data_IF_767921067555
#
_entry.id   IF_767921067555
#
_cell.length_a   1.000
_cell.length_b   1.000
_cell.length_c   1.000
_cell.angle_alpha   90.00
_cell.angle_beta   90.00
_cell.angle_gamma   90.00
#
_symmetry.space_group_name_H-M   'P 1'
#
loop_
_entity.id
_entity.type
_entity.pdbx_description
1 polymer ?
#
# COMPACT_ATOMS: atom_id res chain seq x y z
N UNK A 1 27.29 16.21 44.81
CA UNK A 1 28.54 15.94 43.93
C UNK A 1 27.74 15.06 42.62
N UNK A 2 26.96 15.91 41.88
CA UNK A 2 27.29 15.82 40.52
C UNK A 2 27.87 14.83 39.81
N UNK A 3 27.48 14.17 38.85
CA UNK A 3 27.06 14.70 37.69
C UNK A 3 27.87 14.55 36.04
N UNK A 4 26.81 14.26 35.25
CA UNK A 4 27.33 13.08 33.75
C UNK A 4 26.74 12.03 33.38
N UNK A 5 26.28 11.84 32.31
CA UNK A 5 25.99 11.98 31.21
C UNK A 5 27.09 11.77 30.03
N UNK A 6 26.78 10.82 29.23
CA UNK A 6 27.11 10.89 27.91
C UNK A 6 26.29 9.79 27.40
N UNK A 7 25.26 10.46 26.32
CA UNK A 7 25.68 10.73 24.93
C UNK A 7 26.55 10.35 23.98
N UNK A 8 25.31 9.39 23.04
CA UNK A 8 25.26 9.62 21.48
C UNK A 8 26.39 9.02 20.69
N UNK A 9 26.02 8.01 20.00
CA UNK A 9 25.92 7.80 18.75
C UNK A 9 25.44 6.69 18.32
N UNK A 10 24.12 6.39 17.49
CA UNK A 10 23.88 7.34 16.18
C UNK A 10 24.81 6.37 15.37
N UNK A 11 24.24 5.59 14.49
CA UNK A 11 23.84 4.65 13.67
C UNK A 11 22.94 3.76 13.01
N UNK A 12 21.67 4.05 12.66
CA UNK A 12 21.54 5.04 11.33
C UNK A 12 21.86 4.10 10.35
N UNK A 13 21.19 2.54 10.09
CA UNK A 13 20.67 2.11 8.61
C UNK A 13 18.94 1.85 8.56
N UNK A 14 18.07 2.86 8.13
CA UNK A 14 16.94 1.90 7.79
C UNK A 14 16.98 1.32 6.09
N UNK A 15 17.21 0.19 5.94
CA UNK A 15 17.07 -0.70 5.09
C UNK A 15 15.59 -0.52 4.51
N UNK A 16 15.10 0.48 3.69
CA UNK A 16 14.05 0.49 2.33
C UNK A 16 14.46 -0.49 1.33
N UNK A 17 13.54 -1.39 1.64
CA UNK A 17 13.89 -2.50 0.30
C UNK A 17 12.71 -2.81 -0.96
N UNK A 18 12.84 -1.68 -1.57
CA UNK A 18 12.35 -1.21 -2.79
C UNK A 18 13.12 -2.57 -3.38
N UNK A 19 12.20 -3.54 -3.88
CA UNK A 19 12.42 -4.64 -4.78
C UNK A 19 12.16 -4.25 -6.39
N UNK A 20 13.73 -3.80 -6.78
CA UNK A 20 14.24 -3.71 -7.80
C UNK A 20 14.56 -4.86 -8.51
N UNK A 21 13.86 -5.61 -9.40
CA UNK A 21 14.05 -6.38 -10.07
C UNK A 21 14.60 -6.63 -11.33
N UNK A 22 15.95 -7.00 -10.97
CA UNK A 22 17.20 -6.89 -11.93
C UNK A 22 17.30 -7.04 -14.05
N UNK A 23 17.30 -6.12 -14.45
CA UNK A 23 17.41 -6.59 -16.29
C UNK A 23 18.62 -7.34 -16.34
N UNK A 24 18.79 -8.24 -16.70
CA UNK A 24 19.65 -9.02 -17.40
C UNK A 24 20.97 -8.49 -17.98
N UNK A 25 22.25 -8.58 -17.52
CA UNK A 25 23.33 -8.03 -17.94
C UNK A 25 23.22 -8.29 -19.16
N UNK A 26 23.83 -7.35 -20.59
CA UNK A 26 24.56 -8.05 -21.47
C UNK A 26 25.97 -7.08 -21.36
N UNK A 27 27.16 -7.78 -21.14
CA UNK A 27 28.71 -7.48 -21.61
C UNK A 27 28.55 -6.52 -22.33
N UNK A 28 29.65 -5.63 -22.08
CA UNK A 28 29.93 -4.46 -22.52
C UNK A 28 31.69 -4.86 -23.29
N UNK A 29 31.39 -5.24 -24.79
CA UNK A 29 33.25 -5.45 -25.71
C UNK A 29 32.90 -3.81 -25.96
N UNK A 30 34.12 -3.12 -25.79
CA UNK A 30 34.37 -1.86 -26.87
C UNK A 30 35.02 -1.76 -27.63
N UNK A 31 34.09 -1.49 -29.12
CA UNK A 31 34.92 -1.26 -30.78
C UNK A 31 34.33 -0.05 -31.16
N UNK A 32 35.53 0.67 -30.92
CA UNK A 32 34.92 1.86 -31.72
C UNK A 32 35.75 2.22 -33.38
N UNK A 33 35.80 2.95 -34.38
CA UNK A 33 34.41 2.90 -35.14
C UNK A 33 34.36 2.73 -36.49
N UNK A 34 33.19 2.26 -37.06
CA UNK A 34 33.59 2.42 -38.83
C UNK A 34 32.35 2.98 -38.96
N UNK A 35 32.23 4.34 -39.66
CA UNK A 35 31.03 5.08 -40.23
C UNK A 35 30.02 4.39 -41.22
N UNK A 36 28.88 4.07 -40.79
CA UNK A 36 27.72 3.39 -41.42
C UNK A 36 26.59 4.63 -41.22
N UNK A 37 25.88 4.70 -42.58
CA UNK A 37 25.01 5.37 -42.90
C UNK A 37 23.51 5.30 -41.82
N UNK A 38 23.48 5.75 -41.20
CA UNK A 38 21.85 5.47 -40.39
C UNK A 38 20.71 5.05 -41.52
N UNK A 39 19.80 3.89 -41.70
CA UNK A 39 18.68 3.86 -42.20
C UNK A 39 17.75 4.55 -41.43
N UNK A 40 17.34 5.64 -42.21
CA UNK A 40 16.28 6.56 -42.15
C UNK A 40 14.81 5.54 -41.40
N UNK A 41 15.02 6.13 -40.34
CA UNK A 41 12.79 5.82 -40.20
C UNK A 41 12.33 4.83 -39.97
N UNK A 42 12.51 3.91 -38.66
CA UNK A 42 11.48 3.33 -38.02
C UNK A 42 11.32 4.12 -36.92
N UNK A 43 10.61 5.66 -37.07
CA UNK A 43 9.42 5.39 -35.57
C UNK A 43 8.76 4.08 -35.35
N UNK A 44 8.79 4.01 -34.44
CA UNK A 44 8.16 2.66 -34.11
C UNK A 44 7.22 3.21 -32.80
N UNK A 45 6.24 3.30 -33.63
CA UNK A 45 4.60 3.86 -33.42
C UNK A 45 4.38 2.22 -32.91
N UNK A 46 4.32 2.50 -31.42
CA UNK A 46 4.03 1.75 -30.71
C UNK A 46 2.92 0.99 -30.99
N UNK A 47 2.01 0.09 -31.02
CA UNK A 47 0.80 -0.36 -31.38
C UNK A 47 -0.11 0.18 -30.27
N UNK A 48 -1.36 0.64 -30.68
CA UNK A 48 -2.22 0.70 -29.61
C UNK A 48 -2.56 0.01 -29.25
N UNK A 49 -3.18 -0.15 -27.95
CA UNK A 49 -3.28 -1.05 -27.01
C UNK A 49 -4.84 -1.58 -27.28
N UNK A 50 -5.46 -2.93 -26.92
CA UNK A 50 -6.34 -3.18 -27.34
C UNK A 50 -7.69 -3.40 -25.89
N UNK A 51 -8.77 -3.10 -26.40
CA UNK A 51 -9.60 -3.31 -25.02
C UNK A 51 -9.11 -4.87 -24.29
N UNK A 52 -8.68 -5.60 -25.03
CA UNK A 52 -9.02 -6.91 -24.06
C UNK A 52 -7.37 -6.67 -23.34
N UNK A 53 -6.48 -5.97 -24.05
CA UNK A 53 -4.90 -5.60 -23.32
C UNK A 53 -4.82 -4.56 -21.94
N UNK A 54 -6.05 -3.47 -21.93
CA UNK A 54 -6.45 -3.05 -20.99
C UNK A 54 -7.18 -3.30 -19.89
N UNK A 55 -8.43 -4.07 -20.33
CA UNK A 55 -8.66 -5.56 -19.52
C UNK A 55 -8.01 -6.32 -18.32
N UNK A 56 -6.98 -6.59 -19.44
CA UNK A 56 -5.97 -7.48 -18.93
C UNK A 56 -5.31 -7.16 -17.80
N UNK A 57 -4.49 -5.69 -18.09
CA UNK A 57 -3.78 -4.85 -17.09
C UNK A 57 -4.69 -4.77 -16.02
N UNK A 58 -5.89 -4.33 -16.09
CA UNK A 58 -6.70 -3.71 -15.17
C UNK A 58 -6.53 -4.94 -13.81
N UNK A 59 -6.72 -5.90 -14.25
CA UNK A 59 -7.44 -7.44 -13.71
C UNK A 59 -6.19 -7.98 -13.11
N UNK A 60 -4.64 -7.33 -13.41
CA UNK A 60 -3.06 -7.76 -12.59
C UNK A 60 -3.18 -6.76 -11.61
N UNK A 61 -3.73 -5.58 -11.92
CA UNK A 61 -3.90 -4.74 -10.53
C UNK A 61 -4.80 -4.78 -9.41
N UNK A 62 -6.28 -5.42 -9.98
CA UNK A 62 -7.10 -5.60 -9.10
C UNK A 62 -6.75 -6.71 -8.21
N UNK A 63 -5.93 -7.92 -8.82
CA UNK A 63 -5.56 -9.12 -7.72
C UNK A 63 -4.32 -8.49 -7.00
N UNK A 64 -3.75 -7.48 -7.17
CA UNK A 64 -3.01 -6.50 -6.29
C UNK A 64 -3.71 -6.16 -5.08
N UNK A 65 -4.71 -5.19 -5.61
CA UNK A 65 -5.43 -4.54 -4.51
C UNK A 65 -6.08 -5.77 -3.78
N UNK A 66 -6.51 -6.57 -4.30
CA UNK A 66 -7.23 -8.07 -3.84
C UNK A 66 -6.49 -8.46 -2.35
N UNK A 67 -4.96 -8.63 -2.71
CA UNK A 67 -4.23 -9.04 -1.75
C UNK A 67 -3.64 -8.17 -0.59
N UNK A 68 -4.08 -6.69 -1.15
CA UNK A 68 -3.63 -5.49 0.13
C UNK A 68 -4.74 -5.32 0.55
N UNK A 69 -6.17 -5.91 0.14
CA UNK A 69 -7.23 -5.79 1.28
C UNK A 69 -7.03 -7.07 1.74
N UNK A 70 -7.13 -8.42 1.21
CA UNK A 70 -7.03 -9.31 2.48
C UNK A 70 -5.86 -9.33 3.78
N UNK A 71 -4.55 -8.16 3.50
CA UNK A 71 -3.48 -7.92 4.02
C UNK A 71 -3.72 -6.82 5.32
N UNK A 72 -4.99 -6.20 5.16
CA UNK A 72 -5.62 -5.32 5.93
C UNK A 72 -6.14 -6.02 7.11
N UNK A 73 -7.32 -6.92 6.15
CA UNK A 73 -7.91 -7.67 7.12
C UNK A 73 -6.94 -8.80 7.76
N UNK A 74 -5.90 -9.48 7.76
CA UNK A 74 -5.16 -10.32 8.47
C UNK A 74 -4.52 -8.99 9.57
N UNK A 75 -4.21 -7.78 9.19
CA UNK A 75 -4.00 -7.16 10.38
C UNK A 75 -5.07 -6.88 11.26
N UNK A 76 -6.17 -6.05 11.26
CA UNK A 76 -7.87 -6.12 11.79
C UNK A 76 -7.80 -7.27 13.00
N UNK A 77 -7.13 -8.48 11.98
CA UNK A 77 -7.42 -9.33 12.87
C UNK A 77 -6.75 -9.92 13.78
N UNK A 78 -5.11 -9.36 13.52
CA UNK A 78 -3.82 -9.62 14.77
C UNK A 78 -3.92 -8.73 15.97
N UNK A 79 -4.95 -7.42 15.38
CA UNK A 79 -4.80 -6.23 16.18
C UNK A 79 -5.93 -6.55 17.24
N UNK A 80 -7.35 -7.45 17.01
CA UNK A 80 -8.11 -7.56 17.72
C UNK A 80 -7.52 -8.70 18.78
N UNK A 81 -6.94 -9.64 18.07
CA UNK A 81 -6.15 -10.14 19.35
C UNK A 81 -5.20 -10.36 20.35
N UNK A 82 -4.81 -8.63 20.16
CA UNK A 82 -4.28 -7.90 21.32
C UNK A 82 -4.73 -7.54 22.66
N UNK A 83 -4.70 -8.55 23.90
CA UNK A 83 -5.42 -7.97 25.05
C UNK A 83 -5.75 -6.67 25.62
N UNK A 84 -5.27 -5.46 25.26
CA UNK A 84 -5.13 -4.31 25.39
C UNK A 84 -6.40 -3.34 24.58
N UNK A 85 -6.32 -4.37 23.06
CA UNK A 85 -7.04 -3.90 22.56
C UNK A 85 -8.87 -4.62 22.48
N UNK A 86 -8.50 -5.54 22.50
CA UNK A 86 -9.83 -6.98 23.28
C UNK A 86 -10.46 -6.40 24.23
N UNK A 87 -9.87 -5.34 25.21
CA UNK A 87 -10.48 -5.25 26.53
C UNK A 87 -10.91 -3.75 26.39
N UNK A 88 -10.82 -3.07 24.91
CA UNK A 88 -11.36 -1.52 24.74
C UNK A 88 -12.54 -2.00 23.81
N UNK A 89 -14.00 -2.24 24.19
CA UNK A 89 -15.26 -2.51 23.51
C UNK A 89 -15.71 -1.27 22.20
N UNK A 90 -15.25 -0.06 22.41
CA UNK A 90 -15.28 1.16 21.63
C UNK A 90 -13.87 0.93 20.66
N UNK A 91 -12.66 1.27 20.77
CA UNK A 91 -11.58 0.50 19.64
C UNK A 91 -12.45 -0.99 19.08
N UNK A 92 -12.74 -1.52 19.61
CA UNK A 92 -13.51 -2.85 19.02
C UNK A 92 -14.43 -2.91 18.18
N UNK A 93 -15.62 -1.56 18.38
CA UNK A 93 -16.36 -1.48 17.19
C UNK A 93 -15.94 -0.98 16.26
N UNK A 94 -15.14 -0.19 16.23
CA UNK A 94 -14.30 0.33 15.60
C UNK A 94 -13.65 -0.55 13.98
N UNK A 95 -12.31 -1.65 14.70
CA UNK A 95 -11.96 -2.04 14.44
C UNK A 95 -12.24 -3.45 13.33
N UNK A 96 -13.83 -3.29 13.97
CA UNK A 96 -14.75 -4.56 13.15
C UNK A 96 -15.34 -4.15 12.23
N UNK A 97 -15.59 -2.24 12.30
CA UNK A 97 -16.38 -1.65 11.06
C UNK A 97 -15.34 -1.49 10.19
N UNK A 98 -14.05 -0.89 10.72
CA UNK A 98 -13.27 -0.72 9.48
C UNK A 98 -12.69 -2.50 8.39
N UNK A 99 -12.28 -3.38 9.48
CA UNK A 99 -12.66 -4.76 9.23
C UNK A 99 -13.08 -4.98 8.18
N UNK A 100 -14.68 -4.67 8.29
CA UNK A 100 -15.64 -5.33 7.70
C UNK A 100 -15.84 -4.42 5.89
N UNK A 101 -15.55 -3.55 6.09
CA UNK A 101 -15.55 -2.69 5.08
C UNK A 101 -14.13 -3.06 3.70
N UNK A 102 -12.98 -3.49 4.49
CA UNK A 102 -11.66 -4.38 3.76
C UNK A 102 -12.04 -5.48 3.30
N UNK A 103 -13.29 -6.34 3.81
CA UNK A 103 -14.13 -7.83 3.50
C UNK A 103 -14.88 -7.28 2.30
N UNK A 104 -15.18 -6.02 2.31
CA UNK A 104 -16.67 -5.51 1.18
C UNK A 104 -15.68 -5.11 0.31
N UNK A 105 -14.22 -4.31 0.46
CA UNK A 105 -13.40 -4.37 -0.94
C UNK A 105 -12.90 -5.25 -1.13
N UNK A 106 -12.46 -6.17 -0.59
CA UNK A 106 -11.67 -7.02 -1.42
C UNK A 106 -12.80 -8.24 -2.26
N UNK A 107 -14.32 -8.52 -1.49
CA UNK A 107 -15.15 -9.02 -2.54
C UNK A 107 -15.77 -8.45 -3.26
N UNK A 108 -15.24 -7.44 -3.35
CA UNK A 108 -15.76 -6.11 -4.56
C UNK A 108 -14.57 -6.43 -5.84
N UNK A 109 -13.52 -6.17 -5.60
CA UNK A 109 -12.65 -6.78 -6.09
C UNK A 109 -12.18 -8.00 -6.72
N UNK A 110 -12.83 -9.37 -6.01
CA UNK A 110 -12.88 -10.69 -6.63
C UNK A 110 -14.33 -10.30 -7.29
N UNK A 111 -15.37 -10.15 -7.35
CA UNK A 111 -16.23 -9.70 -8.47
C UNK A 111 -15.94 -8.93 -9.63
N UNK A 112 -15.27 -8.04 -9.69
CA UNK A 112 -14.68 -7.23 -10.50
C UNK A 112 -13.35 -8.11 -11.51
N UNK A 113 -12.88 -8.61 -10.81
CA UNK A 113 -11.71 -9.74 -11.75
C UNK A 113 -12.84 -10.50 -12.32
N UNK A 114 -13.21 -11.20 -12.02
CA UNK A 114 -14.44 -12.12 -12.68
C UNK A 114 -15.55 -11.75 -13.27
N UNK A 115 -15.76 -10.29 -13.29
CA UNK A 115 -16.41 -9.76 -14.42
C UNK A 115 -15.80 -9.63 -15.85
N UNK A 116 -14.85 -9.58 -15.37
CA UNK A 116 -13.75 -9.36 -16.52
C UNK A 116 -12.95 -10.21 -17.42
N UNK A 117 -13.42 -11.40 -16.56
CA UNK A 117 -13.22 -12.73 -17.53
C UNK A 117 -11.67 -13.40 -16.72
N UNK A 118 -10.89 -12.32 -15.66
CA UNK A 118 -10.30 -13.17 -14.97
C UNK A 118 -10.62 -14.18 -14.09
N UNK A 119 -9.23 -14.47 -13.28
CA UNK A 119 -9.38 -15.20 -11.96
C UNK A 119 -8.86 -14.53 -10.66
N UNK A 120 -9.60 -14.38 -10.04
CA UNK A 120 -9.20 -14.39 -8.57
C UNK A 120 -8.05 -14.76 -7.94
N UNK A 121 -7.11 -14.12 -7.46
CA UNK A 121 -5.54 -14.52 -6.75
C UNK A 121 -6.48 -14.98 -5.34
N UNK A 122 -5.22 -16.13 -5.31
CA UNK A 122 -5.63 -17.11 -4.03
C UNK A 122 -5.56 -16.27 -2.74
N UNK A 123 -6.14 -15.50 -2.02
CA UNK A 123 -6.05 -15.05 -0.87
C UNK A 123 -5.38 -15.51 0.09
N UNK A 124 -5.27 -16.94 0.52
CA UNK A 124 -4.35 -17.40 1.41
C UNK A 124 -3.23 -16.79 0.81
N UNK A 125 -2.44 -16.42 -0.63
CA UNK A 125 -1.29 -15.69 -0.55
C UNK A 125 -0.53 -14.85 0.03
N UNK A 126 -1.78 -14.05 0.44
CA UNK A 126 -1.69 -12.50 1.14
C UNK A 126 -0.84 -12.65 1.94
N UNK A 127 0.25 -11.64 1.94
CA UNK A 127 1.54 -11.51 3.03
C UNK A 127 1.09 -11.10 4.04
N UNK A 128 1.53 -11.75 5.54
CA UNK A 128 0.98 -11.69 6.76
C UNK A 128 1.69 -9.96 7.16
N UNK A 129 0.56 -9.11 7.86
CA UNK A 129 0.87 -7.93 8.39
C UNK A 129 2.18 -7.89 8.54
N UNK A 130 3.33 -6.79 8.99
CA UNK A 130 4.61 -6.34 9.89
C UNK A 130 4.34 -5.98 11.00
N UNK A 131 4.29 -6.52 12.17
CA UNK A 131 3.65 -5.70 13.22
C UNK A 131 5.35 -5.57 14.31
N UNK A 132 5.39 -4.09 14.38
CA UNK A 132 6.11 -3.56 15.08
C UNK A 132 6.63 -4.46 16.46
N UNK A 133 7.47 -4.17 16.81
CA UNK A 133 8.37 -5.12 17.74
C UNK A 133 7.81 -4.81 19.25
N UNK A 134 7.55 -3.34 19.43
CA UNK A 134 7.00 -2.30 20.32
C UNK A 134 5.28 -3.22 20.86
N UNK A 135 4.66 -3.43 19.35
CA UNK A 135 3.20 -3.69 19.86
C UNK A 135 3.48 -4.70 20.91
N UNK A 136 4.63 -6.15 20.85
CA UNK A 136 4.57 -6.91 21.21
C UNK A 136 5.12 -6.80 22.29
N UNK A 137 5.68 -6.51 22.67
CA UNK A 137 7.13 -6.16 24.30
C UNK A 137 6.09 -5.91 25.41
N UNK A 138 5.70 -6.39 25.96
CA UNK A 138 4.76 -6.32 27.24
C UNK A 138 5.43 -5.45 28.31
N UNK A 139 7.20 -5.09 28.45
CA UNK A 139 7.97 -4.35 29.30
C UNK A 139 8.11 -2.60 28.86
N UNK A 140 6.77 -2.73 27.77
CA UNK A 140 6.59 -1.41 27.18
C UNK A 140 5.33 -1.26 27.56
N UNK A 141 5.49 0.74 27.86
CA UNK A 141 4.16 1.11 28.55
C UNK A 141 2.81 0.79 27.74
N UNK A 142 1.72 0.29 28.03
CA UNK A 142 0.47 0.14 27.42
C UNK A 142 -0.25 1.14 26.72
N UNK A 143 0.00 2.21 27.13
CA UNK A 143 0.00 3.62 26.18
C UNK A 143 0.73 3.83 25.31
N UNK A 144 2.12 3.46 24.84
CA UNK A 144 3.01 3.48 23.88
C UNK A 144 2.25 2.17 23.01
N UNK A 145 2.39 1.19 23.30
CA UNK A 145 1.79 -0.06 22.40
C UNK A 145 0.64 -0.09 22.08
N UNK A 146 -0.34 0.69 22.95
CA UNK A 146 -1.32 1.52 21.82
C UNK A 146 -1.20 2.57 21.01
N UNK A 147 -0.32 3.34 21.39
CA UNK A 147 -0.44 4.59 19.84
C UNK A 147 0.33 3.66 18.91
N UNK A 148 1.67 2.81 18.96
CA UNK A 148 1.75 1.63 18.23
C UNK A 148 1.12 1.19 17.20
N UNK A 149 0.26 0.48 17.71
CA UNK A 149 -1.14 -0.20 16.83
C UNK A 149 -1.75 1.15 16.23
N UNK A 150 -2.18 1.69 16.52
CA UNK A 150 -2.66 3.29 16.02
C UNK A 150 -2.01 3.78 14.97
N UNK A 151 -0.69 3.89 14.81
CA UNK A 151 0.33 4.18 14.06
C UNK A 151 0.84 3.46 12.89
N UNK A 152 0.33 1.76 13.28
CA UNK A 152 0.32 0.81 12.24
C UNK A 152 -0.51 0.78 11.25
N UNK A 153 -1.92 0.86 12.12
CA UNK A 153 -2.96 0.98 11.50
C UNK A 153 -3.27 2.02 10.42
N UNK A 154 -3.05 3.35 11.07
CA UNK A 154 -2.69 4.27 9.85
C UNK A 154 -1.84 4.42 8.98
N UNK A 155 -0.55 3.90 8.86
CA UNK A 155 0.07 3.72 8.13
C UNK A 155 -1.20 2.94 6.49
N UNK A 156 -1.22 1.68 7.42
CA UNK A 156 -1.40 0.45 6.20
C UNK A 156 -2.70 1.54 5.90
N UNK A 157 -4.01 2.03 6.36
CA UNK A 157 -4.80 2.75 5.52
C UNK A 157 -4.32 3.94 4.62
N UNK A 158 -3.05 4.49 5.18
CA UNK A 158 -2.50 5.53 4.12
C UNK A 158 -1.85 4.59 2.86
N UNK A 159 -1.36 3.57 2.87
CA UNK A 159 -1.02 3.13 2.27
C UNK A 159 -2.15 2.59 1.11
N UNK A 160 -3.02 2.21 1.81
CA UNK A 160 -4.37 1.65 1.05
C UNK A 160 -4.96 3.02 -0.05
N UNK A 161 -4.84 4.23 0.49
CA UNK A 161 -5.38 4.88 -0.03
C UNK A 161 -4.51 5.96 -0.75
N UNK A 162 -3.15 5.64 -0.65
CA UNK A 162 -2.15 6.12 -1.80
C UNK A 162 -2.19 5.09 -3.12
N UNK A 163 -2.71 3.62 -2.87
CA UNK A 163 -2.54 2.80 -3.90
C UNK A 163 -3.57 3.11 -4.67
N UNK A 164 -5.21 3.25 -4.20
CA UNK A 164 -5.96 3.23 -5.00
C UNK A 164 -6.06 5.31 -5.60
N UNK A 165 -5.33 5.70 -5.20
CA UNK A 165 -4.87 6.82 -5.53
C UNK A 165 -4.19 7.01 -7.05
N UNK A 166 -3.35 6.20 -7.02
CA UNK A 166 -2.35 5.77 -8.10
C UNK A 166 -3.11 4.86 -9.16
N UNK A 167 -3.85 3.88 -8.54
CA UNK A 167 -5.34 3.10 -9.43
C UNK A 167 -5.83 4.09 -10.21
N UNK A 168 -6.27 4.84 -9.67
CA UNK A 168 -7.52 5.78 -10.49
C UNK A 168 -6.42 6.80 -11.47
N UNK A 169 -6.15 7.47 -11.24
CA UNK A 169 -5.15 8.73 -11.49
C UNK A 169 -4.23 8.47 -12.66
N UNK A 170 -3.44 7.25 -12.28
CA UNK A 170 -1.90 6.79 -13.18
C UNK A 170 -2.00 5.42 -13.93
N UNK A 171 -2.34 4.22 -13.05
CA UNK A 171 -2.59 2.73 -13.27
C UNK A 171 -3.47 1.73 -13.92
N UNK A 172 -4.95 2.09 -14.08
CA UNK A 172 -6.10 1.70 -14.70
C UNK A 172 -6.39 1.78 -16.07
N UNK A 173 -6.54 1.78 -16.99
CA UNK A 173 -6.64 1.98 -18.49
C UNK A 173 -8.12 1.92 -18.75
N UNK A 174 -8.65 1.09 -17.68
CA UNK A 174 -10.43 1.15 -18.46
C UNK A 174 -10.95 2.01 -17.46
N UNK A 175 -12.18 3.15 -17.98
CA UNK A 175 -12.88 4.00 -17.09
C UNK A 175 -13.80 2.99 -15.80
N UNK A 176 -14.26 1.66 -16.53
CA UNK A 176 -15.31 1.48 -15.49
C UNK A 176 -14.12 0.77 -14.11
N UNK A 177 -13.34 0.06 -14.50
CA UNK A 177 -12.03 0.15 -13.62
C UNK A 177 -12.09 1.21 -12.57
N UNK A 178 -11.71 2.20 -13.18
CA UNK A 178 -11.07 3.64 -12.69
C UNK A 178 -12.79 3.99 -11.43
N UNK A 179 -13.63 3.92 -12.01
CA UNK A 179 -14.84 4.05 -11.20
C UNK A 179 -14.96 3.43 -10.02
N UNK A 180 -14.64 1.94 -10.42
CA UNK A 180 -14.96 0.81 -9.41
C UNK A 180 -13.40 1.29 -8.37
N UNK A 181 -12.59 1.34 -8.88
CA UNK A 181 -11.50 2.24 -7.70
C UNK A 181 -11.47 3.40 -6.83
N UNK A 182 -12.50 4.32 -7.52
CA UNK A 182 -12.80 5.18 -6.62
C UNK A 182 -13.57 5.31 -6.25
N UNK A 183 -14.53 4.32 -5.98
CA UNK A 183 -15.75 3.91 -5.08
C UNK A 183 -15.00 3.50 -3.15
N UNK A 184 -13.73 2.90 -3.46
CA UNK A 184 -12.90 2.13 -2.59
C UNK A 184 -11.74 3.31 -1.85
N UNK A 185 -11.37 4.12 -2.84
CA UNK A 185 -10.49 5.36 -2.25
C UNK A 185 -11.07 6.46 -1.44
N UNK A 186 -12.37 6.76 -1.43
CA UNK A 186 -12.83 7.77 -0.36
C UNK A 186 -13.03 7.10 0.87
N UNK A 187 -13.49 5.73 1.25
CA UNK A 187 -13.25 4.74 2.08
C UNK A 187 -12.10 4.62 3.23
N UNK A 188 -11.01 4.45 2.33
CA UNK A 188 -9.54 4.55 2.81
C UNK A 188 -9.15 5.78 3.31
N UNK A 189 -9.05 6.37 2.19
CA UNK A 189 -9.22 8.15 2.69
C UNK A 189 -9.74 8.49 4.09
N UNK A 190 -11.12 8.06 4.50
CA UNK A 190 -11.89 8.04 5.70
C UNK A 190 -11.36 7.50 6.89
N UNK A 191 -11.01 6.32 6.74
CA UNK A 191 -10.23 5.41 7.41
C UNK A 191 -8.51 6.43 8.00
N UNK A 192 -8.04 6.94 7.36
CA UNK A 192 -6.85 7.61 7.89
C UNK A 192 -7.14 8.89 8.79
N UNK A 193 -8.54 9.37 8.07
CA UNK A 193 -8.72 10.77 8.79
C UNK A 193 -9.39 10.27 10.54
N UNK A 194 -9.99 9.46 10.80
CA UNK A 194 -10.25 9.17 11.72
C UNK A 194 -8.98 8.79 12.67
N UNK A 195 -7.79 7.48 12.24
CA UNK A 195 -6.63 7.81 12.82
C UNK A 195 -5.97 9.48 13.11
N UNK A 196 -5.64 9.78 12.08
CA UNK A 196 -5.47 11.33 12.58
C UNK A 196 -6.20 12.12 13.67
N UNK A 197 -7.30 11.80 14.35
CA UNK A 197 -8.18 11.97 14.97
C UNK A 197 -7.59 11.71 16.03
N UNK A 198 -8.03 10.41 16.28
CA UNK A 198 -7.37 9.75 17.04
C UNK A 198 -5.87 9.99 17.94
N UNK A 199 -5.18 10.10 16.71
CA UNK A 199 -3.44 10.24 17.46
C UNK A 199 -3.38 11.96 17.51
N UNK A 200 -4.48 12.53 17.75
CA UNK A 200 -3.98 14.12 17.80
C UNK A 200 -3.11 14.89 17.00
N UNK A 201 -3.02 13.99 15.81
CA UNK A 201 -2.10 14.87 14.78
C UNK A 201 -2.42 16.42 14.85
N UNK A 202 -1.39 17.07 14.88
CA UNK A 202 -1.94 18.66 15.17
C UNK A 202 -1.90 19.56 13.52
N UNK A 203 -2.54 18.40 12.77
CA UNK A 203 -2.78 19.16 11.19
C UNK A 203 -3.47 18.09 10.35
N UNK A 204 -4.59 18.64 9.73
CA UNK A 204 -5.13 18.08 8.96
C UNK A 204 -4.49 17.58 7.65
N UNK A 205 -4.18 15.90 7.23
CA UNK A 205 -3.24 15.61 5.87
C UNK A 205 -3.69 16.51 4.86
N UNK A 206 -3.38 17.48 4.89
CA UNK A 206 -3.74 18.44 3.38
C UNK A 206 -2.45 19.04 3.18
N UNK A 207 -1.08 18.69 3.74
CA UNK A 207 0.08 18.61 3.31
C UNK A 207 0.09 18.29 1.35
N UNK A 208 -0.05 18.44 0.59
CA UNK A 208 -1.31 18.80 -0.23
C UNK A 208 -0.93 17.42 -1.05
N UNK A 209 -2.28 16.79 -1.26
CA UNK A 209 -2.82 15.72 -2.32
C UNK A 209 -2.12 15.95 -3.36
N UNK A 210 -1.14 17.39 -3.91
CA UNK A 210 -1.36 17.55 -5.00
C UNK A 210 0.18 18.33 -5.57
N UNK A 211 0.95 18.22 -4.08
CA UNK A 211 2.53 18.98 -4.38
C UNK A 211 3.83 18.49 -4.34
N UNK A 212 3.32 17.38 -4.56
CA UNK A 212 5.60 16.74 -4.37
C UNK A 212 5.36 15.53 -5.50
N UNK A 213 4.60 16.19 -6.85
CA UNK A 213 4.72 15.15 -8.52
C UNK A 213 5.44 16.69 -9.12
N UNK A 214 6.36 16.61 -9.14
CA UNK A 214 7.12 17.54 -10.15
C UNK A 214 8.50 17.14 -10.32
#
# INVERSE_FOLDING_TARGET
>A
MTDRIERRRILGVGATALVLLPFAGCKSEEQTPAAATPPEGESGQAAASTKADDEAHDIELFNSGLLLEQTAILAYQAAAGLPFIASDPTIMEVAKLFMGQHEEHRDTLAKWIESLGGTPVDIATAPPPEIPPTILDEAVEEAERKRAVLELARGLEKGAADAYFQLVTQQLHTDSARRMAAEILPVEAQHVAVFDLVLQKAAPVNAALYSEQS
#
